data_IF_650485560050
#
_entry.id   IF_650485560050
#
_cell.length_a   1.000
_cell.length_b   1.000
_cell.length_c   1.000
_cell.angle_alpha   90.00
_cell.angle_beta   90.00
_cell.angle_gamma   90.00
#
_symmetry.space_group_name_H-M   'P 1'
#
loop_
_entity.id
_entity.type
_entity.pdbx_description
1 polymer ?
#
# COMPACT_ATOMS: atom_id res chain seq x y z
N UNK A 1 2.82 22.65 -21.66
CA UNK A 1 1.99 24.16 -22.77
C UNK A 1 0.79 23.50 -23.01
N UNK A 2 -0.09 22.64 -23.01
CA UNK A 2 -1.29 22.22 -23.37
C UNK A 2 -2.19 22.56 -22.79
N UNK A 3 -2.30 22.80 -21.70
CA UNK A 3 -3.27 22.88 -20.42
C UNK A 3 -3.92 24.24 -20.23
N UNK A 4 -3.19 25.12 -20.61
CA UNK A 4 -3.47 26.27 -20.88
C UNK A 4 -4.16 26.96 -22.16
N UNK A 5 -4.47 26.16 -22.98
CA UNK A 5 -5.07 26.71 -24.40
C UNK A 5 -6.65 26.07 -24.34
N UNK A 6 -7.23 25.38 -23.34
CA UNK A 6 -8.68 25.40 -23.18
C UNK A 6 -9.66 26.10 -22.35
N UNK A 7 -9.29 26.98 -21.88
CA UNK A 7 -10.00 27.60 -21.35
C UNK A 7 -9.73 29.38 -21.89
N UNK A 8 -10.96 29.96 -22.50
CA UNK A 8 -11.20 30.95 -22.58
C UNK A 8 -11.00 32.31 -21.83
N UNK A 9 -11.02 31.93 -20.61
CA UNK A 9 -10.92 33.42 -20.03
C UNK A 9 -10.31 33.02 -18.44
N UNK A 10 -9.58 33.67 -17.63
CA UNK A 10 -9.28 33.65 -16.73
C UNK A 10 -10.24 33.55 -15.27
N UNK A 11 -11.47 33.87 -15.78
CA UNK A 11 -12.34 33.12 -14.61
C UNK A 11 -12.65 31.95 -15.02
N UNK A 12 -12.90 31.57 -15.86
CA UNK A 12 -13.06 30.49 -16.30
C UNK A 12 -12.06 29.40 -15.58
N UNK A 13 -10.54 29.71 -15.77
CA UNK A 13 -9.33 29.05 -15.35
C UNK A 13 -9.70 29.29 -13.70
N UNK A 14 -10.07 29.93 -13.21
CA UNK A 14 -10.17 30.13 -11.37
C UNK A 14 -11.08 29.49 -11.09
N UNK A 15 -12.44 29.14 -12.31
CA UNK A 15 -13.48 28.15 -11.49
C UNK A 15 -13.33 26.77 -11.48
N UNK A 16 -12.68 26.65 -13.13
CA UNK A 16 -11.72 25.04 -12.64
C UNK A 16 -10.80 24.85 -11.77
N UNK A 17 -9.85 25.41 -11.53
CA UNK A 17 -9.03 25.32 -10.32
C UNK A 17 -9.44 25.31 -8.71
N UNK A 18 -11.11 26.21 -8.76
CA UNK A 18 -11.73 25.70 -7.39
C UNK A 18 -12.16 24.89 -7.52
N UNK A 19 -12.71 24.40 -8.48
CA UNK A 19 -13.47 22.90 -8.71
C UNK A 19 -12.83 21.68 -8.20
N UNK A 20 -11.48 21.93 -8.85
CA UNK A 20 -10.17 20.54 -8.52
C UNK A 20 -10.02 20.69 -7.51
N UNK A 21 -9.45 21.91 -6.82
CA UNK A 21 -9.49 22.25 -5.04
C UNK A 21 -10.70 21.33 -4.55
N UNK A 22 -11.58 21.90 -4.66
CA UNK A 22 -12.77 21.47 -3.60
C UNK A 22 -12.95 19.56 -3.76
N UNK A 23 -12.71 19.04 -4.89
CA UNK A 23 -12.68 17.07 -5.34
C UNK A 23 -11.59 17.01 -5.01
N UNK A 24 -10.36 17.61 -4.88
CA UNK A 24 -9.19 17.21 -3.82
C UNK A 24 -8.95 17.35 -2.56
N UNK A 25 -9.88 18.33 -2.02
CA UNK A 25 -10.23 18.18 -0.56
C UNK A 25 -11.09 17.04 -0.32
N UNK A 26 -12.16 17.35 -1.12
CA UNK A 26 -13.25 15.82 -0.43
C UNK A 26 -12.34 14.57 -0.80
N UNK A 27 -11.78 14.50 -1.85
CA UNK A 27 -11.02 12.94 -1.31
C UNK A 27 -10.22 12.62 -0.75
N UNK A 28 -9.08 13.63 -0.54
CA UNK A 28 -8.33 13.54 0.57
C UNK A 28 -9.29 13.45 2.15
N UNK A 29 -10.59 14.34 2.13
CA UNK A 29 -11.80 14.26 3.39
C UNK A 29 -11.73 13.04 3.18
N UNK A 30 -12.42 12.19 2.12
CA UNK A 30 -13.24 10.49 2.19
C UNK A 30 -11.83 9.30 2.13
N UNK A 31 -10.44 9.97 2.48
CA UNK A 31 -9.66 8.95 2.18
C UNK A 31 -8.86 9.02 3.60
N UNK A 32 -8.99 10.08 4.17
CA UNK A 32 -8.60 10.31 5.58
C UNK A 32 -9.76 9.39 6.36
N UNK A 33 -10.72 9.79 6.37
CA UNK A 33 -12.18 9.18 6.86
C UNK A 33 -12.05 7.88 7.07
N UNK A 34 -12.01 7.48 5.54
CA UNK A 34 -11.69 5.85 5.52
C UNK A 34 -10.54 5.11 6.13
N UNK A 35 -9.49 6.09 5.75
CA UNK A 35 -7.98 5.28 6.97
C UNK A 35 -8.81 5.39 8.73
N UNK A 36 -8.81 6.38 8.74
CA UNK A 36 -9.08 6.43 10.25
C UNK A 36 -10.15 5.41 10.63
N UNK A 37 -11.30 4.98 9.97
CA UNK A 37 -12.36 4.06 10.14
C UNK A 37 -11.63 3.11 10.28
N UNK A 38 -11.06 2.49 9.43
CA UNK A 38 -10.08 1.50 8.88
C UNK A 38 -9.08 1.18 10.40
N UNK A 39 -8.67 2.04 10.79
CA UNK A 39 -7.73 2.20 12.03
C UNK A 39 -8.24 1.87 13.36
N UNK A 40 -9.56 2.78 12.99
CA UNK A 40 -10.26 2.33 14.61
C UNK A 40 -11.08 0.89 14.45
N UNK A 41 -11.64 0.35 13.33
CA UNK A 41 -12.06 -1.05 13.20
C UNK A 41 -10.20 -1.96 13.72
N UNK A 42 -9.14 -1.66 12.76
CA UNK A 42 -8.48 -2.42 13.15
C UNK A 42 -7.68 -2.73 14.81
N UNK A 43 -7.85 -1.80 15.56
CA UNK A 43 -7.78 -1.55 16.93
C UNK A 43 -8.82 -2.18 17.91
N UNK A 44 -9.84 -2.35 17.11
CA UNK A 44 -10.89 -2.87 17.78
C UNK A 44 -11.12 -4.82 17.99
N UNK A 45 -9.94 -4.83 16.58
CA UNK A 45 -10.22 -6.06 16.01
C UNK A 45 -9.30 -6.78 16.51
N UNK A 46 -9.14 -8.00 17.71
CA UNK A 46 -8.02 -8.86 18.12
C UNK A 46 -8.50 -9.72 17.35
N UNK A 47 -7.63 -9.44 15.46
CA UNK A 47 -7.25 -10.30 15.34
C UNK A 47 -6.31 -11.28 15.54
N UNK A 48 -6.34 -12.55 16.45
CA UNK A 48 -5.03 -13.48 16.62
C UNK A 48 -4.41 -13.81 14.90
N UNK A 49 -3.40 -13.27 14.58
CA UNK A 49 -3.08 -13.60 13.15
C UNK A 49 -2.33 -14.89 13.23
N UNK A 50 -2.55 -16.03 12.56
CA UNK A 50 -1.81 -16.93 12.34
C UNK A 50 -0.23 -17.02 12.14
N UNK A 51 1.12 -17.48 12.78
CA UNK A 51 2.06 -17.53 12.25
C UNK A 51 2.70 -17.89 10.82
N UNK A 52 1.52 -19.28 10.46
CA UNK A 52 1.91 -19.17 9.15
C UNK A 52 1.23 -18.07 8.05
N UNK A 53 0.34 -17.24 8.16
CA UNK A 53 0.03 -16.62 7.44
C UNK A 53 1.08 -15.17 7.20
N UNK A 54 1.98 -15.30 8.20
CA UNK A 54 2.75 -14.71 8.39
C UNK A 54 4.16 -14.87 7.46
N UNK A 55 4.23 -16.24 7.57
CA UNK A 55 5.84 -17.05 6.79
C UNK A 55 5.39 -16.88 5.32
N UNK A 56 3.82 -17.11 4.99
CA UNK A 56 3.13 -17.18 3.43
C UNK A 56 3.17 -15.47 3.32
N UNK A 57 3.03 -14.44 3.84
CA UNK A 57 3.13 -13.49 3.25
C UNK A 57 4.72 -12.84 2.85
N UNK A 58 5.48 -13.18 3.97
CA UNK A 58 7.24 -13.18 3.63
C UNK A 58 7.67 -14.09 2.55
N UNK A 59 6.86 -14.72 1.98
CA UNK A 59 7.76 -15.79 1.21
C UNK A 59 6.97 -14.64 -0.05
N UNK A 60 5.68 -14.64 0.13
CA UNK A 60 5.06 -13.69 -1.44
C UNK A 60 5.96 -12.35 -1.61
N UNK A 61 6.41 -11.62 -0.62
CA UNK A 61 7.05 -10.91 -0.75
C UNK A 61 8.49 -10.62 -1.36
N UNK A 62 9.40 -12.03 -0.74
CA UNK A 62 10.45 -12.18 -1.26
C UNK A 62 10.66 -12.45 -2.71
N UNK A 63 9.24 -13.13 -3.12
CA UNK A 63 9.09 -14.17 -4.55
C UNK A 63 9.13 -12.74 -5.41
N UNK A 64 8.04 -11.60 -5.06
CA UNK A 64 7.96 -10.24 -5.98
C UNK A 64 9.13 -10.00 -6.30
N UNK A 65 9.64 -9.57 -5.33
CA UNK A 65 11.67 -8.75 -5.23
C UNK A 65 11.80 -9.36 -5.87
N UNK A 66 11.51 -10.90 -6.35
CA UNK A 66 13.00 -11.45 -6.71
C UNK A 66 12.23 -11.55 -8.14
N UNK A 67 10.73 -11.82 -8.81
CA UNK A 67 10.13 -11.46 -10.29
C UNK A 67 10.78 -10.00 -10.64
N UNK A 68 10.92 -9.27 -9.68
CA UNK A 68 11.17 -7.69 -10.12
C UNK A 68 12.55 -7.38 -10.27
N UNK A 69 13.71 -8.34 -9.50
CA UNK A 69 15.13 -8.18 -10.10
C UNK A 69 15.30 -9.35 -11.22
N UNK A 70 14.60 -10.23 -11.48
CA UNK A 70 14.77 -11.03 -12.77
C UNK A 70 14.22 -10.23 -13.83
N UNK A 71 13.85 -9.62 -13.88
CA UNK A 71 13.03 -8.54 -15.10
C UNK A 71 13.52 -7.67 -15.35
N UNK A 72 15.31 -7.45 -14.47
CA UNK A 72 15.93 -6.17 -14.83
C UNK A 72 17.60 -7.32 -15.27
N UNK A 73 17.52 -8.45 -15.27
CA UNK A 73 18.49 -9.60 -15.44
C UNK A 73 19.69 -9.76 -14.18
N UNK A 74 18.82 -9.32 -12.56
CA UNK A 74 19.59 -9.43 -11.45
C UNK A 74 18.77 -10.50 -10.86
N UNK A 75 19.50 -11.69 -9.98
CA UNK A 75 19.61 -12.85 -9.10
C UNK A 75 19.62 -12.37 -7.65
N UNK A 76 18.06 -12.33 -7.00
CA UNK A 76 18.07 -12.18 -5.22
C UNK A 76 19.47 -12.95 -5.10
N UNK A 77 20.31 -14.15 -5.46
CA UNK A 77 21.17 -14.91 -4.66
C UNK A 77 22.36 -13.76 -4.93
N UNK A 78 22.06 -12.38 -5.99
CA UNK A 78 23.52 -12.33 -5.92
C UNK A 78 23.29 -10.58 -5.06
N UNK A 79 21.55 -10.43 -5.22
CA UNK A 79 22.09 -9.05 -4.59
C UNK A 79 21.50 -9.49 -2.79
N UNK A 80 21.91 -10.76 -2.24
CA UNK A 80 21.55 -11.21 -0.63
C UNK A 80 23.75 -11.26 -0.92
N UNK A 81 24.15 -11.68 -1.65
CA UNK A 81 25.86 -11.77 -1.79
C UNK A 81 26.47 -10.49 -1.75
N UNK A 82 25.58 -9.33 -2.18
CA UNK A 82 26.57 -7.98 -2.62
C UNK A 82 25.85 -7.35 -1.10
N UNK A 83 24.95 -7.48 -0.79
CA UNK A 83 24.73 -6.89 0.27
C UNK A 83 25.41 -7.37 1.42
N UNK A 84 25.78 -8.54 2.09
CA UNK A 84 26.24 -9.68 2.93
C UNK A 84 25.17 -10.07 3.69
N UNK A 85 23.83 -10.27 3.07
CA UNK A 85 22.39 -10.42 4.18
C UNK A 85 22.39 -12.62 3.31
N UNK A 86 21.48 -12.72 4.42
CA UNK A 86 20.91 -13.77 4.19
C UNK A 86 19.95 -13.71 4.18
N UNK A 87 18.93 -15.02 3.57
CA UNK A 87 17.80 -14.70 3.26
C UNK A 87 17.03 -14.91 4.36
N UNK A 88 17.28 -15.27 5.45
CA UNK A 88 16.95 -15.65 6.92
C UNK A 88 16.72 -13.94 7.37
N UNK A 89 18.22 -13.47 7.14
CA UNK A 89 17.89 -12.05 7.52
C UNK A 89 16.63 -11.18 6.86
N UNK A 90 16.90 -11.50 5.37
CA UNK A 90 15.88 -11.04 4.71
C UNK A 90 14.37 -10.81 5.33
N UNK A 91 14.19 -12.50 5.62
CA UNK A 91 13.31 -12.89 6.23
C UNK A 91 12.88 -12.06 7.64
N UNK A 92 13.60 -12.17 8.45
CA UNK A 92 13.48 -11.72 9.67
C UNK A 92 13.19 -10.09 9.49
N UNK A 93 13.67 -9.37 8.02
CA UNK A 93 13.47 -8.03 8.52
C UNK A 93 11.99 -7.79 7.68
N UNK A 94 11.55 -8.63 6.94
CA UNK A 94 10.27 -8.58 5.92
C UNK A 94 9.12 -8.88 7.45
N UNK A 95 9.43 -10.20 8.08
CA UNK A 95 8.76 -10.57 9.20
C UNK A 95 7.22 -9.87 9.59
N UNK A 96 7.76 -8.14 10.07
CA UNK A 96 7.38 -7.59 10.84
C UNK A 96 6.68 -6.35 9.74
N UNK A 97 7.10 -6.36 8.88
CA UNK A 97 6.22 -5.57 7.58
C UNK A 97 4.93 -6.30 7.60
N UNK A 98 5.25 -7.47 6.69
CA UNK A 98 4.48 -9.11 6.76
C UNK A 98 3.05 -9.00 7.28
N UNK A 99 3.55 -9.10 8.80
CA UNK A 99 2.50 -9.02 10.13
C UNK A 99 1.72 -7.88 9.93
N UNK A 100 2.20 -6.29 9.93
CA UNK A 100 1.46 -5.81 9.64
C UNK A 100 0.06 -5.72 8.40
N UNK A 101 0.96 -5.88 7.33
CA UNK A 101 0.27 -6.07 6.27
C UNK A 101 -1.04 -7.49 5.92
N UNK A 102 -0.73 -8.71 6.66
CA UNK A 102 -1.85 -9.78 6.80
C UNK A 102 -2.79 -9.13 7.81
N UNK A 103 -2.64 -8.42 9.11
CA UNK A 103 -3.13 -7.52 9.90
C UNK A 103 -4.10 -7.23 8.87
N UNK A 104 -3.11 -5.85 8.55
CA UNK A 104 -4.86 -4.95 7.49
C UNK A 104 -5.36 -5.65 6.28
N UNK A 105 -4.73 -6.48 5.78
CA UNK A 105 -5.90 -7.42 4.55
C UNK A 105 -7.21 -8.20 5.90
N UNK A 106 -6.33 -8.82 6.40
CA UNK A 106 -7.83 -9.47 7.67
C UNK A 106 -8.70 -8.54 8.09
N UNK A 107 -8.09 -7.50 8.67
CA UNK A 107 -9.21 -6.22 8.68
C UNK A 107 -10.20 -5.65 7.67
N UNK A 108 -9.31 -5.59 6.53
CA UNK A 108 -10.21 -5.00 5.02
C UNK A 108 -11.19 -6.21 4.98
N UNK A 109 -10.52 -7.47 4.86
CA UNK A 109 -11.43 -8.88 5.01
C UNK A 109 -12.96 -8.89 5.93
N UNK A 110 -12.66 -8.58 7.22
CA UNK A 110 -13.59 -8.54 7.80
C UNK A 110 -14.69 -6.93 7.64
N UNK A 111 -14.14 -5.80 7.10
CA UNK A 111 -15.08 -5.34 7.10
C UNK A 111 -15.98 -5.10 5.48
N UNK A 112 -15.21 -5.96 4.88
CA UNK A 112 -15.82 -6.57 3.38
C UNK A 112 -16.67 -7.09 3.60
N UNK A 113 -16.49 -8.55 4.39
CA UNK A 113 -17.52 -9.52 4.77
C UNK A 113 -18.79 -8.79 5.89
N UNK A 114 -18.42 -7.77 6.41
CA UNK A 114 -19.55 -6.82 7.27
C UNK A 114 -20.29 -6.46 6.60
N UNK A 115 -19.76 -5.52 5.89
CA UNK A 115 -20.37 -4.74 4.83
C UNK A 115 -20.95 -5.22 3.60
N UNK A 116 -20.74 -6.08 3.04
CA UNK A 116 -21.83 -7.50 2.01
C UNK A 116 -22.70 -7.97 2.49
#
# INVERSE_FOLDING_TARGET
>A
AKEASSYETIEELKKDLRAKMEEEASRRAIDTYNADLIQTAVKNATVEIPEVMIEDRVEQMIQELAMNMEGRGLKLDDYLKFSNKTIEDLRSEYKDSAAENVRADLVLDAIATAEG
#
